data_IF_332165026045
#
_entry.id   IF_332165026045
#
_cell.length_a   1.000
_cell.length_b   1.000
_cell.length_c   1.000
_cell.angle_alpha   90.00
_cell.angle_beta   90.00
_cell.angle_gamma   90.00
#
_symmetry.space_group_name_H-M   'P 1'
#
loop_
_entity.id
_entity.type
_entity.pdbx_description
1 polymer ?
#
# COMPACT_ATOMS: atom_id res chain seq x y z
N UNK A 1 5.28 -3.01 0.55
CA UNK A 1 4.14 -2.84 -0.04
C UNK A 1 3.47 -1.67 0.65
N UNK A 2 3.48 -1.20 1.84
CA UNK A 2 2.95 -0.05 2.63
C UNK A 2 2.96 0.97 2.16
N UNK A 3 4.39 1.63 1.60
CA UNK A 3 4.38 2.74 1.53
C UNK A 3 3.88 3.33 -0.34
N UNK A 4 3.31 2.21 -0.66
CA UNK A 4 2.75 2.21 -2.10
C UNK A 4 1.50 2.58 -1.94
N UNK A 5 0.67 2.29 -0.71
CA UNK A 5 -0.85 2.46 -0.85
C UNK A 5 -1.29 3.76 -0.82
N UNK A 6 -0.76 4.85 -0.21
CA UNK A 6 -1.83 6.50 0.18
C UNK A 6 -1.00 6.61 -1.23
N UNK A 7 -0.49 6.35 -2.02
CA UNK A 7 0.36 7.22 -3.49
C UNK A 7 -0.49 6.79 -4.33
N UNK A 8 -1.28 5.18 -4.37
CA UNK A 8 -1.88 4.89 -5.30
C UNK A 8 -3.30 5.43 -4.87
N UNK A 9 -3.81 5.18 -3.84
CA UNK A 9 -5.37 5.62 -3.37
C UNK A 9 -5.14 7.25 -4.05
N UNK A 10 -4.30 7.98 -3.55
CA UNK A 10 -4.33 9.14 -4.51
C UNK A 10 -4.33 9.07 -5.50
N UNK A 11 -3.69 8.58 -6.34
CA UNK A 11 -3.53 8.20 -7.91
C UNK A 11 -5.26 7.82 -8.67
N UNK A 12 -5.73 6.61 -7.96
CA UNK A 12 -6.98 6.26 -7.87
C UNK A 12 -7.85 7.35 -7.35
N UNK A 13 -7.77 8.54 -6.76
CA UNK A 13 -8.65 9.54 -6.51
C UNK A 13 -8.69 10.74 -7.76
N UNK A 14 -7.34 11.25 -8.22
CA UNK A 14 -7.33 12.00 -9.25
C UNK A 14 -8.01 11.20 -10.24
N UNK A 15 -7.36 9.78 -10.48
CA UNK A 15 -8.40 9.00 -12.41
C UNK A 15 -9.88 9.20 -12.23
N UNK A 16 -10.33 9.50 -10.52
CA UNK A 16 -11.99 9.24 -10.86
C UNK A 16 -12.63 10.60 -10.70
N UNK A 17 -12.12 11.57 -10.43
CA UNK A 17 -12.04 13.06 -10.60
C UNK A 17 -11.89 13.51 -12.31
N UNK A 18 -11.08 12.87 -12.79
CA UNK A 18 -11.24 13.33 -14.13
C UNK A 18 -12.44 12.46 -15.17
N UNK A 19 -12.57 11.06 -15.09
CA UNK A 19 -13.23 10.32 -15.14
C UNK A 19 -14.45 10.94 -15.24
N UNK A 20 -14.99 11.52 -13.65
CA UNK A 20 -15.95 12.27 -13.43
C UNK A 20 -16.45 13.09 -13.91
N UNK A 21 -15.11 14.27 -14.28
CA UNK A 21 -15.18 15.54 -15.52
C UNK A 21 -15.70 15.38 -16.55
N UNK A 22 -15.39 14.07 -17.16
CA UNK A 22 -15.70 13.31 -18.53
C UNK A 22 -17.27 13.00 -18.17
N UNK A 23 -18.11 13.32 -17.39
CA UNK A 23 -19.50 12.98 -17.74
C UNK A 23 -19.82 11.26 -17.43
N UNK A 24 -18.29 10.59 -16.98
CA UNK A 24 -18.80 8.51 -17.19
C UNK A 24 -20.04 8.19 -15.81
N UNK A 25 -19.98 9.41 -14.99
CA UNK A 25 -20.93 8.87 -13.72
C UNK A 25 -22.60 9.19 -14.52
N UNK A 26 -22.43 9.39 -15.86
CA UNK A 26 -23.58 9.68 -16.16
C UNK A 26 -24.63 8.40 -16.84
N UNK A 27 -23.51 7.71 -16.81
CA UNK A 27 -24.17 6.79 -17.65
C UNK A 27 -24.63 5.33 -16.72
N UNK A 28 -25.56 4.66 -16.61
CA UNK A 28 -26.25 3.96 -15.93
C UNK A 28 -25.14 2.40 -16.04
N UNK A 29 -24.64 1.91 -17.10
CA UNK A 29 -23.46 1.02 -16.26
C UNK A 29 -22.10 0.66 -16.02
N UNK A 30 -22.68 0.01 -14.51
CA UNK A 30 -21.52 -0.20 -14.13
C UNK A 30 -20.24 -0.67 -14.14
N UNK A 31 -20.49 -1.46 -15.45
CA UNK A 31 -19.01 -2.32 -15.99
C UNK A 31 -18.31 -1.50 -16.90
N UNK A 32 -19.10 -0.51 -17.21
CA UNK A 32 -17.93 0.50 -18.24
C UNK A 32 -17.81 1.54 -17.66
N UNK A 33 -18.01 1.74 -16.48
CA UNK A 33 -17.77 2.79 -15.64
C UNK A 33 -16.07 2.33 -14.81
N UNK A 34 -16.16 0.99 -14.55
CA UNK A 34 -15.13 0.08 -14.21
C UNK A 34 -14.02 -0.04 -15.03
N UNK A 35 -14.46 -0.47 -16.07
CA UNK A 35 -13.70 -0.68 -17.43
C UNK A 35 -12.86 0.79 -17.56
N UNK A 36 -13.15 1.55 -17.75
CA UNK A 36 -12.59 3.13 -17.88
C UNK A 36 -11.85 3.48 -16.59
N UNK A 37 -12.19 3.15 -15.63
CA UNK A 37 -11.38 3.43 -14.38
C UNK A 37 -9.97 2.47 -14.06
N UNK A 38 -10.62 1.83 -14.11
CA UNK A 38 -9.75 0.47 -13.92
C UNK A 38 -8.26 0.33 -15.63
N UNK A 39 -8.69 -0.14 -16.26
CA UNK A 39 -7.87 0.35 -17.49
C UNK A 39 -6.43 1.29 -17.01
N UNK A 40 -6.51 2.99 -16.93
CA UNK A 40 -5.82 3.42 -16.93
C UNK A 40 -4.87 3.48 -15.53
N UNK A 41 -5.86 3.17 -14.66
CA UNK A 41 -4.98 2.62 -13.19
C UNK A 41 -3.82 1.87 -13.21
N UNK A 42 -4.46 0.55 -13.44
CA UNK A 42 -3.49 -0.60 -13.48
C UNK A 42 -2.38 -0.44 -15.03
N UNK A 43 -2.78 0.28 -15.96
CA UNK A 43 -1.31 0.83 -16.48
C UNK A 43 0.12 1.61 -16.09
N UNK A 44 -0.88 2.69 -15.10
CA UNK A 44 0.25 3.23 -14.88
C UNK A 44 0.65 3.37 -13.61
N UNK A 45 0.03 1.51 -12.94
CA UNK A 45 0.42 1.61 -11.57
C UNK A 45 1.66 0.40 -11.95
N UNK A 46 1.76 -0.01 -13.22
CA UNK A 46 2.70 -0.94 -14.29
C UNK A 46 4.25 -0.24 -14.55
N UNK A 47 3.77 0.85 -15.31
CA UNK A 47 4.50 2.23 -15.79
C UNK A 47 5.52 2.70 -14.08
N UNK A 48 4.66 2.34 -13.42
CA UNK A 48 5.52 2.98 -11.81
C UNK A 48 6.51 1.96 -11.63
N UNK A 49 5.69 0.61 -11.20
CA UNK A 49 6.88 -0.51 -10.69
C UNK A 49 7.66 -0.84 -11.55
N UNK A 50 7.26 -0.63 -12.83
CA UNK A 50 9.30 -0.83 -13.93
C UNK A 50 10.06 0.31 -13.59
N UNK A 51 9.35 1.33 -13.49
CA UNK A 51 10.25 2.40 -12.99
C UNK A 51 11.13 2.59 -11.73
N UNK A 52 10.41 2.01 -10.89
CA UNK A 52 10.79 1.77 -9.26
C UNK A 52 11.67 0.28 -9.36
N UNK A 53 11.40 -0.51 -10.47
CA UNK A 53 12.69 -1.85 -10.66
C UNK A 53 13.80 -1.25 -11.51
N UNK A 54 13.77 -0.40 -11.89
CA UNK A 54 14.72 0.05 -12.98
C UNK A 54 15.70 0.86 -11.58
N UNK A 55 15.25 2.08 -11.14
CA UNK A 55 15.89 2.90 -10.14
C UNK A 55 16.15 1.68 -8.75
N UNK A 56 16.13 0.50 -8.56
CA UNK A 56 16.39 -0.05 -7.59
C UNK A 56 17.29 -1.22 -8.10
N UNK A 57 17.54 -1.45 -9.52
CA UNK A 57 18.56 -2.22 -9.89
C UNK A 57 19.76 -1.17 -10.00
N UNK A 58 19.54 0.31 -10.53
CA UNK A 58 20.56 1.24 -10.77
C UNK A 58 21.16 1.50 -9.29
N UNK A 59 19.99 1.21 -8.15
CA UNK A 59 21.20 1.52 -6.57
C UNK A 59 21.96 -0.02 -5.99
N UNK A 60 22.11 -1.25 -7.02
CA UNK A 60 22.36 -2.10 -6.60
C UNK A 60 21.76 -2.51 -5.58
N UNK A 61 20.45 -2.72 -5.41
CA UNK A 61 19.79 -3.38 -4.59
C UNK A 61 19.81 -5.15 -4.64
N UNK A 62 20.39 -5.56 -3.12
CA UNK A 62 20.38 -6.93 -3.64
C UNK A 62 19.48 -7.68 -2.71
N UNK A 63 19.30 -9.02 -2.72
CA UNK A 63 18.32 -9.58 -2.01
C UNK A 63 18.72 -9.99 -0.29
N UNK A 64 20.26 -9.35 -0.37
CA UNK A 64 20.86 -10.05 0.95
C UNK A 64 20.87 -8.36 1.61
N UNK A 65 19.23 -7.67 2.41
CA UNK A 65 19.44 -6.52 3.07
C UNK A 65 19.39 -6.82 4.26
N UNK A 66 20.54 -5.90 4.82
CA UNK A 66 20.06 -5.85 6.03
C UNK A 66 19.22 -5.21 6.75
N UNK A 67 17.97 -6.47 7.89
CA UNK A 67 16.97 -5.99 8.11
C UNK A 67 16.94 -4.85 9.12
N UNK A 68 15.67 -3.97 8.93
CA UNK A 68 15.92 -2.92 9.84
C UNK A 68 16.02 -3.17 11.34
N UNK A 69 16.53 -2.73 12.45
CA UNK A 69 17.37 -2.84 13.29
C UNK A 69 15.79 -2.27 14.78
N UNK A 70 15.28 -3.64 14.78
CA UNK A 70 14.46 -3.46 15.99
C UNK A 70 14.50 -3.74 17.46
N UNK A 71 14.58 -2.95 18.27
CA UNK A 71 15.05 -2.50 19.29
C UNK A 71 13.58 -2.88 20.23
N UNK A 72 14.13 -3.77 21.28
CA UNK A 72 13.36 -3.91 22.36
C UNK A 72 13.16 -2.75 23.21
N UNK A 73 11.85 -2.24 23.61
CA UNK A 73 12.06 -1.33 24.48
C UNK A 73 11.55 -1.68 25.65
N UNK A 74 11.19 -0.97 26.83
CA UNK A 74 10.70 -1.32 27.82
C UNK A 74 9.47 -0.65 28.30
N UNK A 75 9.15 -0.55 27.27
CA UNK A 75 7.21 -0.76 27.35
C UNK A 75 6.62 -2.05 26.74
N UNK A 76 8.00 -2.94 25.77
CA UNK A 76 7.18 -4.51 25.64
C UNK A 76 7.87 -5.31 27.14
N UNK A 77 8.41 -5.36 27.73
CA UNK A 77 8.55 -5.89 28.68
C UNK A 77 7.64 -5.47 30.08
N UNK A 78 6.95 -4.18 30.06
CA UNK A 78 5.68 -4.61 30.79
C UNK A 78 4.58 -4.62 29.93
N UNK A 79 4.33 -4.44 28.97
CA UNK A 79 3.40 -5.47 27.96
C UNK A 79 3.44 -6.99 28.08
N UNK A 80 4.87 -7.37 28.44
CA UNK A 80 5.20 -9.19 28.47
C UNK A 80 4.73 -9.32 29.64
N UNK A 81 5.07 -8.48 30.72
CA UNK A 81 4.78 -8.80 32.63
C UNK A 81 3.34 -8.96 32.77
N UNK A 82 2.45 -7.50 31.86
CA UNK A 82 0.96 -7.48 32.43
C UNK A 82 0.29 -8.91 31.30
N UNK A 83 0.46 -9.40 30.27
CA UNK A 83 0.22 -10.62 29.50
C UNK A 83 0.72 -11.90 30.38
N UNK A 84 2.01 -12.25 31.05
CA UNK A 84 2.17 -13.12 31.51
C UNK A 84 0.98 -13.21 33.26
N UNK A 85 0.86 -12.25 33.28
CA UNK A 85 0.28 -11.94 35.05
C UNK A 85 -1.29 -12.43 34.45
N UNK A 86 -1.76 -11.92 33.53
CA UNK A 86 -2.76 -11.77 33.47
C UNK A 86 -3.25 -13.44 33.00
N UNK A 87 -2.54 -14.34 32.42
CA UNK A 87 -2.27 -15.82 32.10
C UNK A 87 -2.59 -16.62 33.10
N UNK A 88 -1.67 -16.06 34.24
CA UNK A 88 -1.56 -16.83 35.59
C UNK A 88 -2.68 -16.63 36.27
N UNK A 89 -3.43 -15.63 36.56
CA UNK A 89 -4.54 -15.48 36.78
C UNK A 89 -5.72 -15.88 36.63
N UNK A 90 -6.00 -16.23 35.38
CA UNK A 90 -7.10 -16.83 33.97
C UNK A 90 -6.98 -18.37 34.74
N UNK A 91 -5.40 -19.10 35.22
CA UNK A 91 -5.07 -20.55 35.57
C UNK A 91 -5.72 -20.61 36.92
#
# INVERSE_FOLDING_TARGET
MVRFLPVIIDQVKESADAQRARGVENRKNPVYRLGKLGIPIMRRTFERADKLAVAMEARCYSENRTDPVLSSSIMDWIALCGVVCLCIVII
#
